data_IF_005631773314
#
_entry.id   IF_005631773314
#
_cell.length_a   1.000
_cell.length_b   1.000
_cell.length_c   1.000
_cell.angle_alpha   90.00
_cell.angle_beta   90.00
_cell.angle_gamma   90.00
#
_symmetry.space_group_name_H-M   'P 1'
#
loop_
_entity.id
_entity.type
_entity.pdbx_description
1 polymer ?
#
# COMPACT_ATOMS: atom_id res chain seq x y z
N UNK A 1 30.78 -0.84 7.36
CA UNK A 1 30.20 -0.63 6.05
C UNK A 1 28.78 -1.19 6.76
N UNK A 2 27.62 -1.02 6.52
CA UNK A 2 26.99 -0.90 6.79
C UNK A 2 26.48 -2.44 5.94
N UNK A 3 25.45 -3.50 6.48
CA UNK A 3 25.34 -5.15 5.31
C UNK A 3 23.82 -4.65 5.02
N UNK A 4 23.90 -4.59 3.55
CA UNK A 4 22.73 -4.35 2.92
C UNK A 4 22.41 -5.65 2.49
N UNK A 5 20.64 -5.74 2.82
CA UNK A 5 20.52 -6.85 2.98
C UNK A 5 18.89 -7.00 2.49
N UNK A 6 18.33 -5.91 1.73
CA UNK A 6 17.46 -5.76 0.68
C UNK A 6 17.56 -4.19 0.09
N UNK A 7 17.83 -4.67 -1.48
CA UNK A 7 17.71 -3.33 -1.89
C UNK A 7 16.93 -3.64 -3.39
N UNK A 8 15.48 -2.96 -3.62
CA UNK A 8 14.60 -3.13 -4.66
C UNK A 8 13.62 -1.54 -4.72
N UNK A 9 12.79 -1.48 -5.45
CA UNK A 9 12.27 -0.64 -5.68
C UNK A 9 10.89 -1.14 -4.90
N UNK A 10 10.00 -0.19 -4.05
CA UNK A 10 8.55 -0.62 -3.75
C UNK A 10 7.84 0.50 -4.10
N UNK A 11 6.47 0.33 -3.95
CA UNK A 11 5.36 0.94 -3.85
C UNK A 11 4.35 1.05 -2.87
N UNK A 12 3.98 2.03 -2.57
CA UNK A 12 2.50 2.50 -1.55
C UNK A 12 3.14 2.54 0.09
N UNK A 13 3.09 1.91 0.59
CA UNK A 13 3.44 1.66 2.04
C UNK A 13 4.52 0.65 2.21
N UNK A 14 5.94 1.14 3.04
CA UNK A 14 6.39 0.05 3.84
C UNK A 14 5.70 -0.45 5.01
N UNK A 15 5.66 -2.41 5.07
CA UNK A 15 5.10 -2.81 6.59
C UNK A 15 6.59 -3.23 6.80
N UNK A 16 6.62 -3.26 7.86
CA UNK A 16 7.46 -4.16 8.37
C UNK A 16 6.95 -5.40 9.86
N UNK A 17 6.37 -6.78 9.41
CA UNK A 17 5.49 -7.70 10.08
C UNK A 17 5.89 -8.82 10.21
N UNK A 18 5.71 -9.43 11.76
CA UNK A 18 6.21 -10.83 11.98
C UNK A 18 5.10 -11.95 11.19
N UNK A 19 4.39 -11.73 10.41
CA UNK A 19 3.42 -12.34 9.15
C UNK A 19 3.66 -12.23 8.00
N UNK A 20 3.28 -13.39 7.12
CA UNK A 20 3.32 -13.06 5.55
C UNK A 20 2.77 -11.87 5.18
N UNK A 21 2.98 -11.45 3.95
CA UNK A 21 2.20 -10.66 3.04
C UNK A 21 0.35 -11.23 3.14
N UNK A 22 -0.87 -9.91 3.03
CA UNK A 22 -1.82 -9.84 2.80
C UNK A 22 -2.77 -10.69 4.00
N UNK A 23 -2.05 -10.97 5.04
CA UNK A 23 -2.76 -11.01 6.47
C UNK A 23 -3.18 -10.04 7.25
N UNK A 24 -2.63 -8.97 7.19
CA UNK A 24 -2.66 -8.01 8.67
C UNK A 24 -1.36 -6.36 7.97
N UNK A 25 -2.01 -6.35 6.80
CA UNK A 25 -2.07 -4.57 6.48
C UNK A 25 -2.77 -3.95 7.24
N UNK A 26 -1.60 -2.50 7.94
CA UNK A 26 -2.58 -1.66 8.54
C UNK A 26 -3.43 -0.97 8.28
N UNK A 27 -3.19 -0.80 7.12
CA UNK A 27 -4.31 -0.13 5.99
C UNK A 27 -5.57 -0.94 5.32
N UNK A 28 -5.39 -2.18 5.45
CA UNK A 28 -6.41 -3.04 5.53
C UNK A 28 -7.18 -3.70 7.07
N UNK A 29 -6.37 -3.43 8.30
CA UNK A 29 -6.84 -3.79 9.08
C UNK A 29 -6.65 -2.92 10.44
N UNK A 30 -6.34 -1.68 10.15
CA UNK A 30 -6.16 -1.00 11.26
C UNK A 30 -7.23 0.08 11.33
N UNK A 31 -7.47 0.59 12.66
CA UNK A 31 -8.39 1.07 12.61
C UNK A 31 -8.15 2.55 11.95
N UNK A 32 -9.26 3.46 11.59
CA UNK A 32 -9.47 4.39 11.49
C UNK A 32 -8.66 5.60 12.00
N UNK A 33 -8.19 5.85 13.04
CA UNK A 33 -7.53 6.36 13.88
C UNK A 33 -5.97 6.11 13.69
N UNK A 34 -5.78 4.65 13.59
CA UNK A 34 -4.47 4.08 13.04
C UNK A 34 -3.67 4.94 11.70
N UNK A 35 -4.79 4.42 10.51
CA UNK A 35 -4.88 5.10 9.22
C UNK A 35 -4.28 6.26 9.52
N UNK A 36 -5.22 7.43 10.16
CA UNK A 36 -5.22 8.82 9.93
C UNK A 36 -3.71 9.26 11.01
N UNK A 37 -3.42 8.67 12.24
CA UNK A 37 -1.66 8.72 12.03
C UNK A 37 -0.58 8.44 11.42
N UNK A 38 -0.99 7.19 10.67
CA UNK A 38 -0.32 6.43 9.35
C UNK A 38 0.50 7.82 8.42
N UNK A 39 -0.97 8.62 8.04
CA UNK A 39 -0.89 9.63 7.04
C UNK A 39 -0.59 10.90 8.05
N UNK A 40 -0.51 11.12 9.14
CA UNK A 40 -0.09 12.28 9.81
C UNK A 40 1.45 12.39 10.40
N UNK A 41 1.52 11.12 10.96
CA UNK A 41 2.57 11.13 11.45
C UNK A 41 3.81 10.24 10.64
N UNK A 42 3.59 9.89 9.25
CA UNK A 42 4.25 9.30 8.29
C UNK A 42 4.58 7.53 9.11
N UNK A 43 3.80 7.35 10.38
CA UNK A 43 4.07 5.76 10.74
C UNK A 43 3.12 5.57 11.63
N UNK A 44 2.63 4.13 11.51
CA UNK A 44 1.82 3.74 12.83
C UNK A 44 3.22 2.28 13.41
N UNK A 45 2.98 2.35 14.87
CA UNK A 45 3.80 0.98 15.30
C UNK A 45 3.05 0.26 16.25
N UNK A 46 3.20 -0.81 16.24
CA UNK A 46 2.51 -2.15 17.02
C UNK A 46 3.68 -2.65 17.52
N UNK A 47 3.27 -3.61 18.91
CA UNK A 47 4.49 -4.57 18.89
C UNK A 47 5.04 -5.87 17.79
N UNK A 48 3.63 -5.86 16.86
CA UNK A 48 4.31 -6.84 15.66
C UNK A 48 4.02 -6.53 14.03
N UNK A 49 3.65 -5.07 14.26
CA UNK A 49 4.00 -4.14 12.80
C UNK A 49 4.20 -3.49 13.23
N UNK A 50 5.24 -2.60 12.59
CA UNK A 50 5.82 -0.98 12.36
C UNK A 50 5.11 -0.71 10.67
N UNK A 51 4.14 0.43 9.96
CA UNK A 51 4.19 0.89 9.09
C UNK A 51 4.35 1.99 8.70
N UNK A 52 5.40 2.11 7.97
CA UNK A 52 6.27 3.65 7.29
C UNK A 52 5.23 3.99 6.33
N UNK A 53 4.68 5.04 6.19
CA UNK A 53 4.15 5.82 4.46
C UNK A 53 5.08 6.52 3.92
N UNK A 54 4.87 6.06 2.79
CA UNK A 54 6.27 6.83 1.87
C UNK A 54 5.28 8.08 0.96
N UNK A 55 5.92 9.37 0.79
CA UNK A 55 5.19 10.65 0.80
C UNK A 55 4.33 10.20 -0.90
N UNK A 56 5.38 9.76 -1.84
CA UNK A 56 4.62 9.38 -2.81
C UNK A 56 4.38 8.01 -4.01
N UNK A 57 4.06 7.30 -2.76
CA UNK A 57 4.06 5.71 -3.61
C UNK A 57 4.61 5.01 -4.34
N UNK A 58 5.62 5.52 -4.65
CA UNK A 58 7.55 4.77 -5.09
C UNK A 58 8.29 5.22 -3.93
N UNK A 59 9.08 4.39 -3.83
CA UNK A 59 10.36 4.36 -3.22
C UNK A 59 11.47 2.98 -3.91
N UNK A 60 12.83 3.70 -3.93
CA UNK A 60 13.73 2.98 -4.06
C UNK A 60 14.02 2.44 -2.42
N UNK A 61 13.67 0.92 -2.20
CA UNK A 61 13.91 0.80 -0.84
C UNK A 61 15.14 -0.09 -0.73
N UNK A 62 16.42 0.93 -0.17
CA UNK A 62 17.26 0.04 1.03
C UNK A 62 16.95 -0.14 2.34
N UNK A 63 17.44 -1.58 2.55
CA UNK A 63 17.34 -2.57 3.87
C UNK A 63 18.90 -2.56 4.16
N UNK A 64 19.52 -2.37 5.75
CA UNK A 64 20.44 -2.65 6.49
C UNK A 64 20.62 -2.87 7.63
N UNK A 65 21.36 -3.50 8.10
CA UNK A 65 21.97 -3.80 9.38
C UNK A 65 23.35 -2.79 9.44
N UNK A 66 23.39 -2.37 10.95
CA UNK A 66 24.37 -1.25 11.09
C UNK A 66 24.70 -1.35 12.67
N UNK A 67 25.83 -1.39 12.92
CA UNK A 67 25.94 -1.17 14.79
C UNK A 67 26.19 0.13 15.28
N UNK A 68 25.77 1.28 14.16
CA UNK A 68 26.04 2.86 14.63
C UNK A 68 24.59 3.11 13.86
N UNK A 69 24.24 4.08 15.06
CA UNK A 69 22.50 4.92 14.17
C UNK A 69 23.59 6.25 13.92
N UNK A 70 23.42 6.48 12.49
CA UNK A 70 23.52 7.36 11.97
C UNK A 70 22.75 7.87 10.90
N UNK A 71 22.30 9.13 10.78
CA UNK A 71 20.77 9.34 9.57
C UNK A 71 21.88 10.78 8.31
N UNK A 72 21.24 10.51 7.74
CA UNK A 72 21.37 11.27 6.20
C UNK A 72 20.69 13.06 6.71
N UNK A 73 22.05 13.98 6.39
CA UNK A 73 21.04 15.12 7.07
C UNK A 73 20.11 15.53 5.81
N UNK A 74 20.03 15.02 4.75
CA UNK A 74 19.32 15.40 3.90
C UNK A 74 18.06 14.44 3.33
N UNK A 75 17.51 14.20 4.97
CA UNK A 75 16.15 13.01 5.06
C UNK A 75 15.42 14.18 5.18
N UNK A 76 14.27 13.98 4.17
CA UNK A 76 13.07 15.28 4.62
C UNK A 76 12.09 14.19 5.85
N UNK A 77 12.47 13.20 6.12
CA UNK A 77 12.09 12.21 7.20
C UNK A 77 12.95 11.71 7.57
N UNK A 78 13.04 11.37 8.99
CA UNK A 78 13.99 10.31 9.71
C UNK A 78 13.34 10.00 11.04
N UNK A 79 13.11 8.72 11.38
CA UNK A 79 12.18 8.26 12.05
C UNK A 79 13.03 7.44 12.99
N UNK A 80 12.92 7.23 14.65
CA UNK A 80 13.33 6.14 15.47
C UNK A 80 12.71 6.13 15.86
N UNK A 81 12.31 4.24 16.01
CA UNK A 81 10.96 3.23 16.33
C UNK A 81 12.10 2.03 17.05
N UNK A 82 11.72 1.88 18.38
CA UNK A 82 11.84 0.52 19.47
C UNK A 82 11.21 -0.58 18.42
N UNK A 83 11.95 -1.87 17.93
CA UNK A 83 11.60 -3.08 17.25
C UNK A 83 12.00 -4.52 18.27
N UNK A 84 11.36 -5.03 18.31
CA UNK A 84 11.63 -6.49 18.80
C UNK A 84 11.83 -8.12 17.79
N UNK A 85 12.60 -8.27 17.30
CA UNK A 85 12.54 -9.52 16.26
C UNK A 85 12.07 -10.59 17.60
N UNK A 86 11.56 -11.65 17.04
CA UNK A 86 11.41 -12.75 18.25
C UNK A 86 12.00 -13.60 17.96
N UNK A 87 12.36 -14.49 18.45
CA UNK A 87 13.64 -15.76 18.53
C UNK A 87 12.87 -16.64 17.74
N UNK A 88 11.73 -17.06 17.10
CA UNK A 88 11.33 -18.03 16.23
C UNK A 88 10.35 -17.33 15.10
N UNK A 89 10.22 -15.78 14.84
CA UNK A 89 9.65 -15.04 13.80
C UNK A 89 10.38 -14.90 12.87
N UNK A 90 10.18 -15.26 11.45
CA UNK A 90 10.90 -14.05 10.52
C UNK A 90 10.01 -12.76 10.21
N UNK A 91 11.14 -11.72 10.21
CA UNK A 91 10.46 -10.62 9.61
C UNK A 91 10.44 -10.69 8.31
N UNK A 92 9.11 -10.41 7.99
CA UNK A 92 8.72 -9.38 6.43
C UNK A 92 8.71 -8.13 6.32
N UNK A 93 9.38 -7.85 4.98
CA UNK A 93 9.01 -6.56 4.76
C UNK A 93 7.95 -6.61 3.80
N UNK A 94 6.84 -5.86 3.94
CA UNK A 94 5.72 -5.85 2.76
C UNK A 94 5.66 -4.51 2.25
N UNK A 95 5.54 -4.88 0.85
CA UNK A 95 5.27 -3.66 0.01
C UNK A 95 3.91 -4.00 -1.02
N UNK A 96 2.87 -3.58 -0.24
CA UNK A 96 1.86 -3.70 -0.71
C UNK A 96 1.61 -5.32 -0.80
N UNK A 97 1.55 -6.37 -1.75
CA UNK A 97 0.89 -7.42 -1.85
C UNK A 97 2.42 -8.37 -1.83
N UNK A 98 2.94 -7.82 -2.32
CA UNK A 98 4.69 -8.49 -1.81
C UNK A 98 4.96 -8.44 -0.66
N UNK A 99 5.93 -9.79 -0.38
CA UNK A 99 6.36 -9.68 1.12
C UNK A 99 7.49 -10.46 0.75
N UNK A 100 8.77 -9.78 1.37
CA UNK A 100 10.26 -10.37 1.37
C UNK A 100 10.61 -10.35 2.37
N UNK A 101 11.04 -12.01 2.82
CA UNK A 101 11.33 -12.56 4.20
C UNK A 101 12.17 -11.58 4.47
N UNK A 102 13.29 -11.33 5.53
CA UNK A 102 14.26 -10.39 6.17
C UNK A 102 14.87 -11.29 6.69
N UNK A 103 16.62 -11.88 6.15
CA UNK A 103 17.32 -12.48 7.51
C UNK A 103 18.26 -11.60 8.81
N UNK A 104 17.40 -11.31 9.39
CA UNK A 104 17.56 -10.41 10.32
C UNK A 104 17.21 -11.37 11.52
N UNK A 105 18.39 -11.57 12.48
CA UNK A 105 18.62 -12.07 13.95
C UNK A 105 17.98 -11.58 14.74
N UNK A 106 16.99 -12.84 15.88
CA UNK A 106 16.36 -12.79 17.03
C UNK A 106 17.13 -11.56 18.03
N UNK A 107 16.17 -10.46 18.75
CA UNK A 107 16.89 -9.50 19.42
C UNK A 107 16.17 -8.01 19.50
N UNK A 108 16.18 -7.11 20.17
CA UNK A 108 16.46 -6.11 20.46
C UNK A 108 16.87 -4.48 19.31
N UNK A 109 16.19 -4.37 18.54
CA UNK A 109 16.59 -3.21 17.49
C UNK A 109 16.15 -1.78 17.71
N UNK A 110 16.60 -1.03 17.85
CA UNK A 110 16.42 0.49 16.74
C UNK A 110 16.27 0.60 15.51
N UNK A 111 15.10 0.84 15.38
CA UNK A 111 15.12 1.15 13.90
C UNK A 111 15.25 2.45 13.64
N UNK A 112 15.91 2.69 11.85
CA UNK A 112 15.74 4.01 11.59
C UNK A 112 15.25 4.00 10.55
N UNK A 113 14.56 4.82 10.71
CA UNK A 113 13.57 4.94 8.99
C UNK A 113 14.00 6.55 8.99
N UNK A 114 14.37 6.63 7.42
CA UNK A 114 15.10 7.48 6.73
C UNK A 114 14.23 7.94 5.01
N UNK A 115 13.66 9.15 4.74
CA UNK A 115 12.97 8.61 3.61
C UNK A 115 13.61 10.24 2.83
N UNK A 116 14.27 10.10 1.92
CA UNK A 116 14.62 11.35 0.75
C UNK A 116 14.17 11.49 0.18
N UNK A 117 14.06 12.65 -0.82
CA UNK A 117 14.28 12.80 -2.40
C UNK A 117 15.63 12.42 -3.04
N UNK A 118 15.42 11.70 -3.97
CA UNK A 118 16.42 11.51 -5.31
C UNK A 118 17.03 12.47 -5.60
N UNK A 119 18.08 12.90 -5.80
CA UNK A 119 18.55 13.96 -6.59
C UNK A 119 18.48 13.67 -7.96
N UNK A 120 18.67 14.78 -8.76
CA UNK A 120 18.71 14.98 -10.19
C UNK A 120 19.97 13.90 -10.83
N UNK A 121 20.98 14.10 -9.81
CA UNK A 121 22.39 13.48 -10.19
C UNK A 121 22.06 12.23 -9.74
N UNK A 122 21.10 11.62 -9.08
CA UNK A 122 21.25 10.30 -9.07
C UNK A 122 20.92 9.83 -10.05
N UNK A 123 19.46 10.27 -10.06
CA UNK A 123 18.16 9.76 -11.20
C UNK A 123 19.24 9.56 -12.67
N UNK A 124 20.42 10.09 -12.47
CA UNK A 124 20.44 10.42 -14.43
C UNK A 124 22.03 9.50 -14.08
N UNK A 125 22.85 9.44 -13.14
CA UNK A 125 23.87 9.08 -13.15
C UNK A 125 24.07 7.47 -12.49
N UNK A 126 22.78 7.01 -11.80
CA UNK A 126 23.01 5.78 -11.13
C UNK A 126 21.63 4.52 -12.30
N UNK A 127 22.79 3.57 -13.10
CA UNK A 127 21.93 2.81 -13.93
C UNK A 127 20.90 2.44 -13.01
N UNK A 128 20.76 1.73 -11.89
CA UNK A 128 20.35 1.56 -10.90
C UNK A 128 18.30 2.19 -10.87
N UNK A 129 18.83 3.42 -11.21
CA UNK A 129 17.46 4.15 -10.80
C UNK A 129 16.54 4.31 -12.78
N UNK A 130 17.03 3.93 -13.80
CA UNK A 130 16.33 4.11 -14.93
C UNK A 130 15.31 3.86 -15.25
N UNK A 131 14.89 2.61 -14.50
CA UNK A 131 13.62 2.18 -14.05
C UNK A 131 12.38 3.31 -13.90
N UNK A 132 13.03 4.33 -13.28
CA UNK A 132 12.20 5.59 -12.72
C UNK A 132 11.98 6.19 -14.47
N UNK A 133 10.01 7.16 -14.75
CA UNK A 133 10.03 7.84 -15.55
C UNK A 133 11.27 8.99 -15.87
N UNK A 134 11.64 9.38 -16.79
CA UNK A 134 12.60 10.58 -17.12
C UNK A 134 11.77 11.68 -17.12
N UNK A 135 13.12 12.79 -16.89
CA UNK A 135 12.11 14.53 -17.02
C UNK A 135 11.89 14.28 -18.00
N UNK A 136 10.94 14.85 -18.26
CA UNK A 136 9.84 15.19 -19.72
C UNK A 136 9.14 14.10 -20.37
N UNK A 137 8.95 12.98 -19.86
CA UNK A 137 8.00 12.12 -20.03
C UNK A 137 6.82 12.33 -19.34
N UNK A 138 5.49 11.95 -20.02
CA UNK A 138 4.54 11.92 -19.64
C UNK A 138 3.81 10.99 -18.36
N UNK A 139 4.67 10.03 -17.78
CA UNK A 139 4.52 9.42 -16.66
C UNK A 139 5.63 10.09 -15.38
N UNK A 140 6.52 11.03 -15.96
CA UNK A 140 7.28 11.53 -15.01
C UNK A 140 6.46 12.44 -13.87
N UNK A 141 6.95 11.97 -12.83
CA UNK A 141 6.51 12.39 -10.85
C UNK A 141 7.70 13.43 -10.90
N UNK A 142 7.53 14.65 -10.47
CA UNK A 142 8.47 15.72 -9.88
C UNK A 142 9.32 15.13 -8.33
N UNK A 143 8.97 13.74 -8.38
CA UNK A 143 10.08 13.59 -7.00
C UNK A 143 10.01 12.00 -6.97
N UNK A 144 11.31 11.22 -6.97
CA UNK A 144 10.87 9.94 -6.70
C UNK A 144 11.84 10.12 -5.17
N UNK A 145 11.78 8.93 -4.53
CA UNK A 145 12.07 8.62 -3.00
C UNK A 145 12.79 7.60 -3.06
N UNK A 146 13.97 8.03 -1.62
CA UNK A 146 15.06 7.05 -1.35
C UNK A 146 14.59 6.74 -0.03
N UNK A 147 14.05 5.62 0.31
CA UNK A 147 13.86 4.77 1.59
C UNK A 147 15.10 4.11 2.15
N UNK A 148 15.48 4.44 2.94
CA UNK A 148 16.67 3.54 3.65
C UNK A 148 16.16 3.01 5.39
N UNK A 149 15.87 2.08 5.42
CA UNK A 149 15.50 1.65 7.06
C UNK A 149 16.80 0.40 7.12
N UNK A 150 17.03 0.80 8.57
CA UNK A 150 18.41 0.23 9.33
C UNK A 150 18.39 0.23 10.31
N UNK A 151 18.45 -1.37 10.64
CA UNK A 151 18.24 -2.21 11.73
C UNK A 151 19.79 -1.98 12.43
N UNK A 152 19.75 -1.06 13.94
CA UNK A 152 20.43 -1.28 14.81
C UNK A 152 20.41 -2.01 15.76
N UNK A 153 21.28 -2.96 16.51
CA UNK A 153 20.69 -3.28 17.65
C UNK A 153 21.06 -2.61 18.81
N UNK A 154 20.38 -3.26 20.03
CA UNK A 154 19.93 -1.89 20.91
C UNK A 154 19.55 -3.13 21.99
N UNK A 155 20.26 -2.78 23.44
CA UNK A 155 19.88 -3.11 24.64
C UNK A 155 19.11 -2.44 25.05
N UNK A 156 18.90 -1.33 25.11
CA UNK A 156 18.46 0.03 25.82
C UNK A 156 16.93 0.25 25.32
N UNK A 157 15.57 0.42 25.86
CA UNK A 157 14.67 0.92 24.94
C UNK A 157 14.71 2.32 24.87
N UNK A 158 14.46 2.26 23.49
CA UNK A 158 14.58 3.71 22.13
C UNK A 158 13.20 4.24 22.65
N UNK A 159 12.69 5.68 23.08
CA UNK A 159 11.32 6.27 22.74
C UNK A 159 11.46 6.44 21.28
N UNK A 160 9.72 5.81 20.79
CA UNK A 160 9.56 6.67 19.20
C UNK A 160 9.62 8.03 19.24
N UNK A 161 10.92 8.35 18.20
CA UNK A 161 10.96 9.46 18.32
C UNK A 161 11.06 10.05 16.36
N UNK A 162 10.38 11.02 16.37
CA UNK A 162 11.14 11.98 15.05
C UNK A 162 11.89 12.93 14.94
N UNK A 163 13.07 12.43 14.37
CA UNK A 163 14.63 13.02 14.18
C UNK A 163 14.57 14.86 13.38
N UNK A 164 14.03 14.22 12.50
CA UNK A 164 13.68 14.96 11.11
C UNK A 164 12.50 15.00 10.30
N UNK A 165 11.87 15.93 10.61
CA UNK A 165 10.40 16.21 9.66
C UNK A 165 10.28 17.90 8.76
N UNK A 166 10.10 17.87 7.53
CA UNK A 166 10.37 18.74 6.83
C UNK A 166 8.78 18.97 6.62
N UNK A 167 8.24 20.15 7.22
CA UNK A 167 6.78 20.69 6.94
C UNK A 167 6.30 20.78 5.87
N UNK A 168 6.61 21.58 4.94
CA UNK A 168 6.55 21.48 3.46
C UNK A 168 5.97 19.75 2.95
N UNK A 169 6.15 18.56 3.77
CA UNK A 169 6.06 18.04 2.68
C UNK A 169 4.41 17.70 2.72
N UNK A 170 3.91 18.08 2.90
CA UNK A 170 1.80 17.87 3.22
C UNK A 170 2.08 17.35 2.05
N UNK A 171 1.40 16.37 2.22
CA UNK A 171 0.65 15.19 1.93
C UNK A 171 -0.79 15.49 0.85
N UNK A 172 -1.33 14.73 -0.12
CA UNK A 172 -1.97 15.06 -0.36
C UNK A 172 -3.19 14.07 0.38
N UNK A 173 -4.10 14.19 0.84
CA UNK A 173 -5.15 13.83 1.45
C UNK A 173 -5.99 13.25 0.58
N UNK A 174 -6.24 12.07 -0.22
CA UNK A 174 -7.15 11.94 -1.25
C UNK A 174 -8.72 11.40 -0.43
N UNK A 175 -9.93 12.01 -0.31
CA UNK A 175 -10.46 11.08 0.30
C UNK A 175 -11.80 11.25 -0.98
N UNK A 176 -12.92 9.68 -1.14
CA UNK A 176 -13.58 9.71 -1.50
C UNK A 176 -15.04 10.09 -0.94
N UNK A 177 -15.34 11.34 -0.84
CA UNK A 177 -16.41 11.30 -0.17
C UNK A 177 -17.38 11.33 -1.17
N UNK A 178 -18.19 10.15 -0.56
CA UNK A 178 -19.72 9.86 -1.22
C UNK A 178 -20.75 10.72 -0.56
N UNK A 179 -21.40 11.59 -1.33
CA UNK A 179 -22.47 12.64 -0.91
C UNK A 179 -23.31 11.67 -0.52
N UNK A 180 -24.36 11.67 0.45
CA UNK A 180 -25.31 11.14 0.53
C UNK A 180 -26.85 11.60 -0.18
N UNK A 181 -26.64 11.92 -0.99
CA UNK A 181 -27.66 13.02 -1.78
C UNK A 181 -27.69 12.38 -3.35
N UNK A 182 -27.03 11.12 -3.48
CA UNK A 182 -27.08 10.41 -5.01
C UNK A 182 -26.54 11.22 -5.92
N UNK A 183 -25.71 12.09 -5.49
CA UNK A 183 -24.87 13.25 -6.04
C UNK A 183 -23.40 12.57 -6.26
N UNK A 184 -22.78 13.11 -7.86
CA UNK A 184 -21.32 12.23 -8.50
C UNK A 184 -20.57 12.24 -7.32
N UNK A 185 -19.21 11.42 -7.43
CA UNK A 185 -18.41 11.33 -6.44
C UNK A 185 -17.77 12.06 -7.39
N UNK A 186 -16.92 13.22 -6.09
CA UNK A 186 -15.77 14.06 -6.26
C UNK A 186 -14.77 13.38 -5.45
N UNK A 187 -13.56 13.48 -6.06
CA UNK A 187 -12.10 13.29 -5.48
C UNK A 187 -11.79 14.60 -5.05
N UNK A 188 -11.82 14.74 -3.90
CA UNK A 188 -11.37 16.30 -3.53
C UNK A 188 -9.74 15.96 -3.14
N UNK A 189 -8.76 16.52 -3.62
CA UNK A 189 -7.67 16.26 -2.71
C UNK A 189 -6.86 17.97 -1.92
N UNK A 190 -7.34 17.04 -0.81
CA UNK A 190 -6.97 18.27 0.32
C UNK A 190 -5.34 18.53 0.60
N UNK A 191 -4.51 19.64 0.29
CA UNK A 191 -3.24 19.49 0.64
C UNK A 191 -3.55 20.31 1.90
N UNK A 192 -2.71 19.56 3.26
CA UNK A 192 -2.86 19.68 4.48
C UNK A 192 -1.92 21.03 4.75
N UNK A 193 -1.76 21.95 4.74
CA UNK A 193 -0.88 23.25 5.35
C UNK A 193 -0.21 23.32 6.51
N UNK A 194 -0.64 22.40 7.34
CA UNK A 194 -0.48 21.97 9.19
C UNK A 194 -0.08 20.36 9.31
N UNK A 195 0.93 19.83 8.57
CA UNK A 195 1.52 18.97 9.38
C UNK A 195 2.31 19.57 10.61
N UNK A 196 1.58 19.32 11.52
CA UNK A 196 2.52 19.62 12.86
C UNK A 196 2.79 18.23 13.59
N UNK A 197 3.89 17.56 13.17
CA UNK A 197 4.29 16.23 13.50
C UNK A 197 4.88 16.33 14.33
N UNK A 198 4.18 15.77 15.87
CA UNK A 198 4.66 15.69 17.35
C UNK A 198 5.97 14.89 17.73
N UNK A 199 6.79 16.05 18.11
CA UNK A 199 7.69 15.61 18.87
C UNK A 199 7.99 13.78 19.28
N UNK A 200 6.84 13.15 20.11
CA UNK A 200 6.74 11.85 20.39
C UNK A 200 5.59 11.36 19.54
N UNK A 201 6.24 10.38 19.04
CA UNK A 201 5.21 9.47 18.21
C UNK A 201 4.31 8.64 19.23
N UNK A 202 3.00 8.44 18.38
CA UNK A 202 2.20 7.52 18.86
C UNK A 202 2.16 6.30 18.61
N UNK A 203 2.64 5.44 19.90
CA UNK A 203 2.81 3.87 19.23
C UNK A 203 1.46 3.21 20.32
N UNK A 204 0.81 1.94 19.61
CA UNK A 204 0.00 1.06 20.46
C UNK A 204 0.61 0.21 20.94
N UNK A 205 0.27 -0.29 22.20
CA UNK A 205 0.77 -1.35 22.66
C UNK A 205 -0.07 -2.43 22.62
N UNK A 206 -0.94 -2.77 22.07
CA UNK A 206 -2.05 -3.93 21.40
C UNK A 206 -1.35 -4.33 20.02
N UNK A 207 -0.84 -5.63 20.02
CA UNK A 207 -0.81 -6.17 19.17
C UNK A 207 -1.62 -6.12 17.51
N UNK A 208 -1.39 -6.11 16.30
CA UNK A 208 -2.64 -6.31 15.61
C UNK A 208 -2.93 -7.63 15.71
N UNK A 209 -4.38 -7.77 15.75
CA UNK A 209 -4.72 -8.95 15.94
C UNK A 209 -5.07 -9.36 14.85
N UNK A 210 -5.66 -10.59 14.45
CA UNK A 210 -5.92 -11.12 13.23
C UNK A 210 -7.70 -11.09 13.61
N UNK A 211 -8.55 -10.16 13.01
CA UNK A 211 -9.79 -10.24 13.04
C UNK A 211 -10.10 -11.40 12.08
N UNK A 212 -9.55 -12.02 11.50
CA UNK A 212 -9.92 -13.44 10.69
C UNK A 212 -9.99 -14.30 11.52
N UNK A 213 -9.44 -14.77 12.51
CA UNK A 213 -9.66 -15.10 13.63
C UNK A 213 -10.77 -15.23 14.56
N UNK A 214 -10.70 -13.89 15.10
CA UNK A 214 -12.21 -13.40 15.56
C UNK A 214 -13.34 -13.61 14.78
N UNK A 215 -12.97 -13.04 13.30
CA UNK A 215 -14.32 -13.33 12.73
C UNK A 215 -14.71 -14.88 12.22
N UNK A 216 -13.80 -16.01 12.64
CA UNK A 216 -13.87 -17.24 12.42
C UNK A 216 -14.96 -17.70 13.61
N UNK A 217 -14.49 -17.58 14.61
CA UNK A 217 -14.88 -17.83 16.16
C UNK A 217 -16.24 -16.86 15.99
N UNK A 218 -16.79 -15.78 15.69
CA UNK A 218 -17.70 -14.51 15.47
C UNK A 218 -18.59 -15.45 14.02
N UNK A 219 -18.05 -16.12 13.29
CA UNK A 219 -18.46 -16.42 12.05
C UNK A 219 -19.50 -18.08 12.32
N UNK A 220 -19.41 -18.56 13.32
CA UNK A 220 -19.90 -19.56 14.38
C UNK A 220 -21.42 -19.27 14.73
N UNK A 221 -21.61 -18.26 14.93
CA UNK A 221 -22.27 -17.44 15.95
C UNK A 221 -23.67 -16.37 14.84
N UNK A 222 -22.76 -16.02 13.57
CA UNK A 222 -23.47 -14.88 12.77
C UNK A 222 -24.05 -15.47 11.40
N UNK A 223 -25.67 -15.32 11.74
CA UNK A 223 -26.55 -15.71 10.23
C UNK A 223 -25.67 -15.91 9.14
N UNK A 224 -25.70 -16.87 8.47
CA UNK A 224 -25.58 -17.19 7.08
C UNK A 224 -25.14 -15.61 6.25
N UNK A 225 -24.19 -14.91 5.97
CA UNK A 225 -23.81 -14.18 5.06
C UNK A 225 -24.39 -14.66 3.86
N UNK A 226 -25.64 -14.12 3.29
CA UNK A 226 -26.49 -14.02 2.11
C UNK A 226 -25.40 -14.03 1.01
N UNK A 227 -25.26 -14.87 0.31
CA UNK A 227 -24.31 -14.63 -0.98
C UNK A 227 -24.74 -13.45 -1.94
N UNK A 228 -24.23 -12.26 -2.32
CA UNK A 228 -24.47 -11.68 -3.24
C UNK A 228 -25.31 -12.16 -4.36
N UNK A 229 -26.63 -10.94 -4.74
CA UNK A 229 -27.51 -11.33 -5.55
C UNK A 229 -26.91 -11.40 -6.82
N UNK A 230 -26.00 -10.96 -7.36
CA UNK A 230 -25.43 -11.06 -8.53
C UNK A 230 -24.57 -12.58 -9.03
N UNK A 231 -23.94 -13.42 -7.68
CA UNK A 231 -23.33 -14.38 -7.24
C UNK A 231 -23.95 -15.51 -8.72
N UNK A 232 -25.14 -16.20 -8.63
CA UNK A 232 -25.53 -17.16 -9.09
C UNK A 232 -25.20 -16.91 -11.22
N UNK A 233 -24.95 -15.56 -11.22
CA UNK A 233 -24.81 -14.95 -13.13
C UNK A 233 -23.58 -14.72 -13.06
N UNK A 234 -22.80 -15.71 -12.61
CA UNK A 234 -20.85 -15.99 -13.41
C UNK A 234 -21.22 -17.14 -14.27
N UNK A 235 -20.58 -16.64 -15.26
CA UNK A 235 -20.45 -17.63 -16.70
C UNK A 235 -19.97 -18.96 -15.81
N UNK A 236 -20.38 -20.14 -16.70
CA UNK A 236 -19.32 -21.27 -16.17
C UNK A 236 -18.11 -21.24 -16.32
N UNK A 237 -17.08 -21.83 -15.42
CA UNK A 237 -15.79 -21.47 -15.43
C UNK A 237 -14.87 -20.17 -14.60
N UNK A 238 -16.04 -19.32 -14.14
CA UNK A 238 -15.83 -18.57 -12.76
C UNK A 238 -15.96 -18.75 -11.64
N UNK A 239 -17.09 -19.67 -11.59
CA UNK A 239 -17.55 -19.80 -10.47
C UNK A 239 -17.03 -20.60 -9.90
N UNK A 240 -15.91 -21.14 -9.74
CA UNK A 240 -14.47 -21.71 -8.73
C UNK A 240 -13.40 -20.70 -8.90
N UNK A 241 -13.14 -19.60 -9.15
CA UNK A 241 -12.81 -18.31 -9.00
C UNK A 241 -13.25 -17.14 -8.04
N UNK A 242 -12.32 -16.37 -7.06
CA UNK A 242 -12.30 -15.17 -6.80
C UNK A 242 -12.65 -14.36 -7.59
N UNK A 243 -13.74 -13.43 -7.88
CA UNK A 243 -13.70 -12.10 -8.55
C UNK A 243 -12.36 -11.52 -8.94
N UNK A 244 -11.72 -11.29 -8.35
CA UNK A 244 -10.31 -10.87 -8.59
C UNK A 244 -9.55 -11.80 -9.48
N UNK A 245 -9.11 -12.61 -9.09
CA UNK A 245 -8.34 -13.86 -9.93
C UNK A 245 -9.14 -14.03 -11.84
N UNK A 246 -9.89 -13.72 -11.49
CA UNK A 246 -11.05 -13.89 -12.82
C UNK A 246 -10.68 -12.49 -13.84
N UNK A 247 -10.58 -11.22 -12.96
CA UNK A 247 -10.67 -9.99 -13.70
C UNK A 247 -9.05 -10.10 -13.87
N UNK A 248 -8.30 -10.61 -13.11
CA UNK A 248 -6.40 -10.65 -14.07
C UNK A 248 -6.39 -11.97 -14.67
N UNK A 249 -7.04 -13.02 -14.98
CA UNK A 249 -7.16 -13.84 -16.06
C UNK A 249 -7.34 -13.14 -17.06
N UNK A 250 -8.27 -12.19 -17.13
CA UNK A 250 -9.38 -11.95 -18.53
C UNK A 250 -8.17 -10.93 -19.00
N UNK A 251 -7.15 -10.18 -17.78
CA UNK A 251 -6.62 -9.11 -18.80
C UNK A 251 -5.09 -9.62 -18.95
N UNK A 252 -4.80 -10.38 -18.70
CA UNK A 252 -3.83 -11.82 -18.94
C UNK A 252 -4.06 -12.59 -20.38
N UNK A 253 -5.20 -12.91 -20.20
CA UNK A 253 -5.38 -13.50 -21.94
C UNK A 253 -5.35 -11.98 -22.75
N UNK A 254 -6.03 -11.19 -22.23
CA UNK A 254 -6.26 -10.21 -23.44
C UNK A 254 -4.57 -8.77 -23.16
N UNK A 255 -3.58 -9.57 -23.52
CA UNK A 255 -2.53 -8.73 -23.23
C UNK A 255 -2.05 -7.56 -24.24
N UNK A 256 -2.19 -6.58 -23.73
CA UNK A 256 -1.87 -5.58 -25.07
C UNK A 256 -2.80 -4.55 -25.35
N UNK A 257 -4.34 -5.50 -24.76
CA UNK A 257 -5.53 -4.63 -24.96
C UNK A 257 -5.80 -4.07 -24.22
N UNK A 258 -6.90 -2.26 -23.82
CA UNK A 258 -6.98 -2.03 -22.98
C UNK A 258 -9.02 -2.60 -22.94
N UNK A 259 -9.44 -2.66 -22.28
CA UNK A 259 -10.50 -3.66 -21.75
C UNK A 259 -11.06 -2.39 -21.07
N UNK A 260 -12.73 -1.89 -21.66
CA UNK A 260 -13.52 -1.33 -20.86
C UNK A 260 -14.50 -2.20 -19.70
N UNK A 261 -14.74 -1.74 -18.43
CA UNK A 261 -15.85 -2.23 -17.76
C UNK A 261 -16.96 -3.31 -18.07
N UNK A 262 -17.57 -2.48 -19.20
CA UNK A 262 -18.38 -3.38 -19.73
C UNK A 262 -18.00 -4.86 -20.50
N UNK A 263 -16.39 -5.08 -21.03
CA UNK A 263 -15.83 -5.68 -21.56
C UNK A 263 -15.89 -7.27 -20.36
N UNK A 264 -14.85 -6.37 -19.45
CA UNK A 264 -15.16 -7.59 -18.30
C UNK A 264 -16.76 -8.24 -17.69
N UNK A 265 -18.22 -7.33 -17.98
CA UNK A 265 -18.89 -7.68 -17.44
C UNK A 265 -19.37 -8.66 -18.31
N UNK A 266 -19.02 -8.70 -19.85
CA UNK A 266 -19.28 -9.32 -20.98
C UNK A 266 -18.79 -10.87 -20.66
N UNK A 267 -17.62 -10.99 -20.19
CA UNK A 267 -16.44 -11.98 -19.85
C UNK A 267 -17.05 -13.06 -19.00
N UNK A 268 -17.23 -12.24 -17.65
CA UNK A 268 -17.73 -12.76 -16.21
C UNK A 268 -19.23 -13.32 -16.26
N UNK A 269 -19.95 -12.62 -16.44
CA UNK A 269 -21.83 -12.37 -16.59
C UNK A 269 -22.06 -13.37 -17.71
N UNK A 270 -23.47 -13.64 -16.99
CA UNK A 270 -24.41 -14.12 -18.29
C UNK A 270 -25.28 -12.63 -18.73
N UNK A 271 -25.67 -12.87 -19.82
CA UNK A 271 -26.16 -11.55 -20.29
C UNK A 271 -27.81 -11.09 -19.95
N UNK A 272 -28.55 -12.34 -19.75
CA UNK A 272 -29.73 -12.07 -18.80
C UNK A 272 -29.48 -12.14 -17.02
N UNK A 273 -29.11 -11.08 -17.14
CA UNK A 273 -29.01 -10.80 -15.87
C UNK A 273 -30.07 -9.71 -15.03
N UNK A 274 -31.11 -9.72 -14.03
CA UNK A 274 -31.88 -8.78 -13.56
C UNK A 274 -31.21 -7.02 -13.60
N UNK A 275 -31.53 -5.87 -14.05
CA UNK A 275 -30.81 -4.69 -13.77
C UNK A 275 -30.61 -4.06 -12.38
N UNK A 276 -30.57 -4.34 -10.84
CA UNK A 276 -30.06 -4.56 -9.62
C UNK A 276 -29.25 -5.06 -9.68
N UNK A 277 -28.70 -6.28 -10.16
CA UNK A 277 -27.82 -6.99 -10.03
C UNK A 277 -26.89 -6.93 -10.90
N UNK A 278 -26.88 -6.50 -11.92
CA UNK A 278 -26.17 -5.87 -12.93
C UNK A 278 -25.70 -4.96 -12.36
N UNK A 279 -26.39 -3.67 -11.96
CA UNK A 279 -25.51 -2.90 -11.43
C UNK A 279 -24.76 -3.11 -9.81
N UNK A 280 -24.63 -3.93 -8.94
CA UNK A 280 -24.22 -4.53 -7.98
C UNK A 280 -22.74 -5.06 -8.71
N UNK A 281 -22.73 -5.80 -9.22
CA UNK A 281 -22.05 -6.60 -10.24
C UNK A 281 -21.10 -5.72 -11.05
N UNK A 282 -21.18 -4.84 -11.67
CA UNK A 282 -20.57 -3.68 -12.41
C UNK A 282 -19.99 -3.19 -11.30
N UNK A 283 -20.80 -2.33 -10.18
CA UNK A 283 -19.89 -1.69 -8.86
C UNK A 283 -19.14 -2.69 -8.43
N UNK A 284 -19.09 -3.46 -8.37
CA UNK A 284 -18.25 -4.51 -7.85
C UNK A 284 -17.07 -5.00 -8.71
N UNK A 285 -17.02 -4.81 -9.94
CA UNK A 285 -15.82 -5.04 -10.87
C UNK A 285 -14.78 -3.69 -11.31
N UNK A 286 -15.90 -2.42 -10.80
CA UNK A 286 -15.40 -1.25 -11.27
C UNK A 286 -14.17 -0.94 -10.63
N UNK A 287 -15.05 -1.31 -8.95
CA UNK A 287 -14.05 -1.17 -7.50
C UNK A 287 -12.97 -1.77 -7.56
N UNK A 288 -12.59 -3.31 -8.06
CA UNK A 288 -12.14 -4.33 -8.05
C UNK A 288 -10.80 -3.51 -9.39
N UNK A 289 -11.04 -3.08 -10.50
CA UNK A 289 -10.16 -3.16 -11.51
C UNK A 289 -9.89 -1.57 -10.88
N UNK A 290 -10.46 -0.41 -10.32
CA UNK A 290 -9.98 0.30 -9.81
C UNK A 290 -9.06 0.13 -8.29
N UNK A 291 -9.16 -0.77 -7.86
CA UNK A 291 -8.15 -1.58 -6.88
C UNK A 291 -6.87 -1.99 -7.33
N UNK A 292 -7.00 -2.90 -8.31
CA UNK A 292 -5.55 -3.18 -9.35
C UNK A 292 -5.06 -1.87 -9.93
N UNK A 293 -5.26 -0.53 -10.41
CA UNK A 293 -4.74 -0.01 -10.60
C UNK A 293 -4.22 0.80 -9.68
N UNK A 294 -4.56 1.33 -8.33
CA UNK A 294 -4.06 1.43 -7.17
C UNK A 294 -2.93 0.39 -6.84
N UNK A 295 -3.28 -0.35 -6.67
CA UNK A 295 -2.14 -1.41 -6.33
C UNK A 295 -1.17 -1.72 -7.73
N UNK A 296 -0.96 -1.28 -8.50
CA UNK A 296 -0.27 -1.26 -10.18
C UNK A 296 -0.15 -2.76 -10.55
N UNK A 297 -1.04 -3.29 -10.43
CA UNK A 297 -1.35 -4.45 -10.90
C UNK A 297 -2.04 -4.58 -12.32
N UNK A 298 -2.50 -3.28 -13.03
CA UNK A 298 -2.82 -2.75 -14.23
C UNK A 298 -2.80 -1.61 -14.45
N UNK A 299 -2.80 -0.70 -15.62
CA UNK A 299 -2.58 0.60 -16.00
C UNK A 299 -4.29 0.63 -16.30
N UNK A 300 -4.81 2.01 -15.86
CA UNK A 300 -6.08 2.23 -16.83
C UNK A 300 -5.71 4.22 -17.22
N UNK A 301 -6.68 4.29 -18.05
CA UNK A 301 -6.50 5.47 -19.03
C UNK A 301 -7.92 6.00 -19.14
N UNK A 302 -8.71 7.37 -19.20
CA UNK A 302 -9.94 7.81 -19.44
C UNK A 302 -10.10 7.47 -21.18
N UNK A 303 -10.77 6.76 -21.64
CA UNK A 303 -10.61 6.94 -23.31
C UNK A 303 -11.05 8.32 -23.64
N UNK A 304 -11.63 9.02 -23.16
CA UNK A 304 -11.55 10.21 -23.88
C UNK A 304 -11.39 11.21 -22.81
N UNK A 305 -10.46 12.61 -23.78
CA UNK A 305 -10.54 13.48 -21.89
C UNK A 305 -11.38 13.87 -21.49
N UNK A 306 -10.97 13.92 -20.13
CA UNK A 306 -12.37 14.26 -19.12
C UNK A 306 -13.24 13.18 -19.06
N UNK A 307 -12.70 12.12 -19.59
CA UNK A 307 -14.15 10.91 -19.48
C UNK A 307 -14.21 10.35 -18.43
N UNK A 308 -15.16 9.90 -17.31
CA UNK A 308 -15.27 9.18 -16.35
C UNK A 308 -15.05 7.79 -16.98
N UNK A 309 -15.29 7.00 -17.79
CA UNK A 309 -14.66 6.05 -18.22
C UNK A 309 -13.35 5.50 -18.54
N UNK A 310 -13.35 4.28 -18.03
CA UNK A 310 -11.49 3.87 -18.37
C UNK A 310 -11.50 2.97 -18.95
N UNK A 311 -10.53 2.93 -19.55
CA UNK A 311 -10.03 1.40 -20.43
C UNK A 311 -8.36 1.07 -19.79
N UNK A 312 -8.66 -0.41 -19.31
CA UNK A 312 -7.83 -1.04 -18.66
C UNK A 312 -7.13 -1.61 -18.96
N UNK A 313 -5.60 -2.75 -18.88
CA UNK A 313 -4.65 -3.07 -19.74
C UNK A 313 -3.51 -3.28 -18.38
N UNK A 314 -3.16 -4.68 -18.20
CA UNK A 314 -1.90 -5.39 -18.01
C UNK A 314 -0.76 -4.55 -18.01
N UNK A 315 -0.51 -4.02 -16.81
CA UNK A 315 1.34 -3.69 -17.12
C UNK A 315 2.27 -4.36 -17.34
N UNK A 316 2.97 -4.47 -18.27
CA UNK A 316 3.97 -5.31 -19.13
C UNK A 316 5.29 -4.71 -18.18
#
# INVERSE_FOLDING_TARGET
>A
MPDIIFDQQISQTLELSYYKPFARSVLANGTREEVNLLYDQGIVCRPNVVAFHLIIGDAWLTVQQSNQLSYDSNAARALIVPWTVPAEGRVYLCAGHHGYPLDIEAGQYTLLWELRPLTDQELTSEEKYDIFPKKGSEEYIDFFELGRLTFVPSTEAVKPTALVYTKNYSMVKQYTTTSSDGGEKSTVLEYGNKSSVPKDLIVFDEPLIDDTAAKSAAAEAQTERKKPSWQPYLKAGFDYLSLDDAIFGILEREQGKELLVEDFMNELFVEEMPRPDFLQARNRVDNLLMGGVLERRWFSRPIEAGSVRRAYRLLR
#
